data_IF_982358892148
#
_entry.id   IF_982358892148
#
_cell.length_a   1.000
_cell.length_b   1.000
_cell.length_c   1.000
_cell.angle_alpha   90.00
_cell.angle_beta   90.00
_cell.angle_gamma   90.00
#
_symmetry.space_group_name_H-M   'P 1'
#
loop_
_entity.id
_entity.type
_entity.pdbx_description
1 polymer ?
#
# COMPACT_ATOMS: atom_id res chain seq x y z
N UNK A 1 11.16 35.86 9.12
CA UNK A 1 9.73 34.84 8.92
C UNK A 1 9.95 33.70 8.44
N UNK A 2 10.09 32.75 8.91
CA UNK A 2 9.94 31.09 8.36
C UNK A 2 8.70 30.65 8.29
N UNK A 3 8.20 30.54 7.15
CA UNK A 3 6.86 29.74 6.39
C UNK A 3 6.77 28.47 6.86
N UNK A 4 5.57 27.57 6.85
CA UNK A 4 5.84 26.20 7.72
C UNK A 4 5.15 25.53 6.77
N UNK A 5 5.04 26.25 5.34
CA UNK A 5 4.16 24.98 4.76
C UNK A 5 2.84 24.98 3.71
N UNK A 6 2.14 25.61 5.45
CA UNK A 6 0.69 25.94 5.80
C UNK A 6 -0.38 27.33 5.06
N UNK A 7 -1.03 26.89 4.87
CA UNK A 7 -1.70 28.06 4.08
C UNK A 7 -2.80 28.93 5.11
N UNK A 8 -3.04 30.34 4.87
CA UNK A 8 -4.40 30.76 6.27
C UNK A 8 -5.19 29.90 6.87
N UNK A 9 -5.33 29.08 6.13
CA UNK A 9 -6.35 27.70 6.58
C UNK A 9 -5.86 26.56 7.15
N UNK A 10 -4.96 26.66 7.27
CA UNK A 10 -4.04 25.52 8.08
C UNK A 10 -4.14 24.55 6.89
N UNK A 11 -4.15 24.68 5.91
CA UNK A 11 -3.86 23.15 4.87
C UNK A 11 -2.25 23.25 3.91
N UNK A 12 -1.82 21.96 3.67
CA UNK A 12 -1.05 22.18 3.04
C UNK A 12 -1.42 21.11 1.77
N UNK A 13 -1.16 21.43 0.42
CA UNK A 13 -0.94 20.58 -0.38
C UNK A 13 0.10 20.56 -1.71
N UNK A 14 0.94 19.49 -1.85
CA UNK A 14 2.40 19.56 -2.75
C UNK A 14 1.97 19.66 -3.70
N UNK A 15 0.52 19.27 -4.06
CA UNK A 15 0.45 19.84 -5.83
C UNK A 15 0.46 21.57 -6.05
N UNK A 16 0.05 22.03 -5.30
CA UNK A 16 0.28 23.81 -5.30
C UNK A 16 1.86 24.29 -6.00
N UNK A 17 2.85 23.18 -5.77
CA UNK A 17 4.18 23.34 -5.86
C UNK A 17 4.90 22.89 -6.65
N UNK A 18 4.73 21.80 -7.18
CA UNK A 18 5.01 21.03 -8.22
C UNK A 18 4.82 21.01 -9.93
N UNK A 19 4.03 22.25 -10.33
CA UNK A 19 3.35 22.38 -11.33
C UNK A 19 3.61 24.26 -11.64
N UNK A 20 3.96 25.00 -10.89
CA UNK A 20 3.84 26.64 -11.15
C UNK A 20 4.61 27.43 -10.50
N UNK A 21 5.07 28.32 -11.15
CA UNK A 21 6.12 28.99 -10.34
C UNK A 21 5.36 29.85 -9.29
N UNK A 22 5.98 29.48 -8.15
CA UNK A 22 5.40 30.22 -7.29
C UNK A 22 5.63 32.01 -6.64
N UNK A 23 4.45 33.12 -7.14
CA UNK A 23 4.90 33.78 -6.56
C UNK A 23 4.67 34.39 -5.28
N UNK A 24 6.21 34.76 -4.49
CA UNK A 24 5.32 34.57 -3.29
C UNK A 24 5.52 36.47 -2.87
N UNK A 25 4.83 37.32 -2.54
CA UNK A 25 4.54 38.50 -2.00
C UNK A 25 4.89 38.55 -0.54
N UNK A 26 6.15 39.08 -0.19
CA UNK A 26 6.10 39.37 1.25
C UNK A 26 5.67 41.08 1.13
N UNK A 27 4.61 41.69 1.86
CA UNK A 27 4.59 43.16 2.49
C UNK A 27 4.25 43.18 3.70
N UNK A 28 5.32 44.32 3.75
CA UNK A 28 5.19 45.14 5.15
C UNK A 28 4.96 46.69 4.69
N UNK A 29 3.46 46.66 4.92
CA UNK A 29 2.85 47.81 4.48
C UNK A 29 3.33 49.16 4.09
N UNK A 30 4.98 49.01 3.21
CA UNK A 30 5.24 50.10 2.56
C UNK A 30 6.36 49.48 1.03
N UNK A 31 6.25 47.78 1.47
CA UNK A 31 7.11 47.29 0.55
C UNK A 31 6.53 46.07 -0.07
N UNK A 32 6.43 45.75 -1.75
CA UNK A 32 5.90 44.34 -1.79
C UNK A 32 7.29 43.93 -2.67
N UNK A 33 7.13 42.98 -1.84
CA UNK A 33 8.78 41.91 -2.25
C UNK A 33 7.82 40.94 -3.63
N UNK A 34 8.12 40.55 -4.55
CA UNK A 34 7.40 39.35 -5.17
C UNK A 34 8.96 38.75 -5.68
N UNK A 35 8.66 37.22 -4.86
CA UNK A 35 9.92 36.33 -5.37
C UNK A 35 9.62 35.51 -6.40
N UNK A 36 9.77 34.76 -6.94
CA UNK A 36 9.33 33.51 -8.06
C UNK A 36 10.41 32.08 -7.12
N UNK A 37 9.44 31.21 -6.70
CA UNK A 37 10.21 30.25 -6.05
C UNK A 37 9.89 29.02 -7.12
N UNK A 38 10.60 28.12 -7.62
CA UNK A 38 10.48 26.49 -8.44
C UNK A 38 10.88 25.65 -7.50
N UNK A 39 9.80 25.31 -7.25
CA UNK A 39 9.83 23.87 -6.37
C UNK A 39 9.63 21.97 -7.14
N UNK A 40 10.77 21.48 -6.96
CA UNK A 40 10.36 20.20 -7.88
C UNK A 40 10.42 19.33 -6.75
N UNK A 41 9.81 18.00 -7.54
CA UNK A 41 9.90 16.54 -6.43
C UNK A 41 11.18 16.10 -5.84
N UNK A 42 10.84 15.87 -4.60
CA UNK A 42 12.82 15.48 -4.02
C UNK A 42 12.75 14.17 -3.97
N UNK A 43 11.78 13.46 -4.02
CA UNK A 43 11.73 12.13 -3.82
C UNK A 43 11.58 11.28 -4.84
N UNK A 44 10.20 11.16 -5.07
CA UNK A 44 9.21 11.22 -6.23
C UNK A 44 7.97 11.91 -7.10
N UNK A 45 7.88 11.14 -8.15
CA UNK A 45 6.38 12.30 -8.18
C UNK A 45 4.94 11.54 -8.77
N UNK A 46 4.81 10.35 -8.07
CA UNK A 46 3.63 9.46 -7.97
C UNK A 46 3.19 9.67 -6.62
N UNK A 47 3.15 10.34 -5.36
CA UNK A 47 2.48 10.76 -4.85
C UNK A 47 2.50 12.08 -4.62
N UNK A 48 1.26 12.33 -4.27
CA UNK A 48 1.11 13.85 -3.47
C UNK A 48 0.19 14.07 -2.41
N UNK A 49 0.36 14.88 -1.64
CA UNK A 49 -0.16 15.01 -0.17
C UNK A 49 -0.90 15.92 -0.13
N UNK A 50 -1.92 16.16 0.48
CA UNK A 50 -3.06 17.26 1.07
C UNK A 50 -2.97 17.05 2.84
N UNK A 51 -2.92 18.14 3.40
CA UNK A 51 -2.59 17.89 5.13
C UNK A 51 -3.92 18.70 5.44
N UNK A 52 -5.04 18.54 6.36
CA UNK A 52 -5.48 19.07 6.88
C UNK A 52 -5.52 19.24 8.34
N UNK A 53 -4.61 20.17 8.86
CA UNK A 53 -4.27 20.32 10.57
C UNK A 53 -5.39 20.71 10.96
N UNK A 54 -6.80 21.81 10.61
CA UNK A 54 -7.95 21.60 11.53
C UNK A 54 -8.78 20.40 11.93
N UNK A 55 -8.77 19.72 10.77
CA UNK A 55 -9.65 18.30 10.79
C UNK A 55 -9.01 17.13 11.03
N UNK A 56 -7.36 17.34 11.41
CA UNK A 56 -6.61 16.14 11.64
C UNK A 56 -6.60 15.17 10.22
N UNK A 57 -6.68 15.37 9.11
CA UNK A 57 -6.60 14.83 8.12
C UNK A 57 -5.48 14.77 7.07
N UNK A 58 -5.09 13.52 6.73
CA UNK A 58 -4.07 13.28 5.48
C UNK A 58 -4.70 12.67 4.47
N UNK A 59 -4.83 13.36 3.41
CA UNK A 59 -5.29 12.37 1.87
C UNK A 59 -4.24 12.54 1.01
N UNK A 60 -3.94 11.37 0.64
CA UNK A 60 -2.55 11.16 -0.25
C UNK A 60 -3.68 10.37 -1.78
N UNK A 61 -2.75 10.89 -3.06
CA UNK A 61 -3.16 10.44 -4.04
C UNK A 61 -1.83 9.64 -4.36
N UNK A 62 -1.96 8.21 -4.54
CA UNK A 62 -0.89 7.54 -5.11
C UNK A 62 -0.81 7.00 -6.76
N UNK A 63 -0.25 7.46 -7.47
CA UNK A 63 -0.21 6.98 -8.53
C UNK A 63 0.06 5.64 -9.16
N UNK A 64 -0.32 4.39 -9.25
CA UNK A 64 0.10 2.88 -9.63
C UNK A 64 -0.21 2.94 -10.58
N UNK A 65 1.12 1.95 -11.58
CA UNK A 65 1.10 1.39 -13.07
C UNK A 65 0.49 0.03 -12.87
N UNK A 66 -0.63 -0.42 -12.83
CA UNK A 66 -0.63 -1.97 -12.51
C UNK A 66 -0.50 -1.97 -14.56
N UNK A 67 -0.61 -2.92 -15.21
CA UNK A 67 -0.57 -3.65 -16.78
C UNK A 67 -0.86 -4.48 -16.84
N UNK A 68 -2.07 -4.87 -17.83
CA UNK A 68 -2.20 -6.43 -18.17
C UNK A 68 -1.02 -6.81 -18.55
N UNK A 69 -0.87 -8.13 -18.77
CA UNK A 69 0.14 -9.27 -19.29
C UNK A 69 -0.44 -10.27 -20.15
N UNK A 70 -1.15 -10.82 -19.39
CA UNK A 70 -1.71 -12.41 -19.81
C UNK A 70 -3.04 -12.28 -18.78
N UNK A 71 -4.40 -13.02 -19.68
CA UNK A 71 -5.34 -12.84 -18.97
C UNK A 71 -6.34 -14.33 -19.16
N UNK A 72 -6.39 -15.63 -18.51
CA UNK A 72 -6.68 -16.25 -18.59
C UNK A 72 -8.07 -16.89 -17.78
N UNK A 73 -8.62 -16.27 -17.28
CA UNK A 73 -9.59 -16.21 -16.51
C UNK A 73 -10.90 -15.42 -16.39
N UNK A 74 -12.16 -15.76 -15.70
CA UNK A 74 -13.24 -15.34 -15.62
C UNK A 74 -13.28 -13.56 -15.62
N UNK A 75 -12.39 -13.26 -14.41
CA UNK A 75 -12.05 -11.50 -14.28
C UNK A 75 -11.60 -10.53 -15.70
N UNK A 76 -11.98 -9.87 -15.94
CA UNK A 76 -11.56 -8.58 -16.58
C UNK A 76 -10.11 -8.18 -15.84
N UNK A 77 -9.02 -7.84 -16.79
CA UNK A 77 -8.13 -6.60 -15.86
C UNK A 77 -8.75 -5.37 -14.75
N UNK A 78 -9.86 -4.98 -15.64
CA UNK A 78 -10.20 -3.78 -14.67
C UNK A 78 -11.41 -4.44 -13.09
N UNK A 79 -11.70 -5.37 -13.09
CA UNK A 79 -12.37 -6.01 -11.75
C UNK A 79 -10.79 -6.03 -11.09
N UNK A 80 -9.77 -6.81 -11.89
CA UNK A 80 -8.65 -7.10 -10.84
C UNK A 80 -7.93 -5.51 -10.63
N UNK A 81 -8.36 -4.68 -11.53
CA UNK A 81 -7.90 -3.21 -11.44
C UNK A 81 -8.60 -2.61 -9.53
N UNK A 82 -10.03 -2.84 -9.82
CA UNK A 82 -10.74 -2.39 -8.90
C UNK A 82 -10.15 -3.33 -7.04
N UNK A 83 -9.95 -4.47 -7.80
CA UNK A 83 -9.55 -5.15 -6.08
C UNK A 83 -8.52 -4.96 -5.87
N UNK A 84 -7.48 -3.86 -6.42
CA UNK A 84 -6.07 -3.74 -6.51
C UNK A 84 -6.17 -2.26 -5.75
N UNK A 85 -7.18 -1.21 -6.09
CA UNK A 85 -7.31 -0.20 -5.63
C UNK A 85 -7.98 -0.37 -4.21
N UNK A 86 -8.79 -0.96 -4.00
CA UNK A 86 -9.42 -1.43 -2.91
C UNK A 86 -8.82 -2.36 -2.01
N UNK A 87 -7.84 -3.04 -2.30
CA UNK A 87 -7.01 -3.26 -1.13
C UNK A 87 -5.84 -2.34 -0.88
N UNK A 88 -5.46 -1.34 -1.58
CA UNK A 88 -4.82 -0.55 -1.03
C UNK A 88 -5.39 0.53 -0.03
N UNK A 89 -6.71 0.94 -0.28
CA UNK A 89 -7.49 1.55 0.42
C UNK A 89 -7.74 0.93 1.98
N UNK A 90 -8.33 -0.56 1.77
CA UNK A 90 -8.62 -1.31 2.67
C UNK A 90 -7.19 -1.50 3.83
N UNK A 91 -5.70 -1.18 2.91
CA UNK A 91 -4.81 -2.18 4.23
C UNK A 91 -3.57 -0.40 4.32
N UNK A 92 -3.47 0.10 3.69
CA UNK A 92 -2.72 1.56 3.59
C UNK A 92 -3.54 2.55 4.14
N UNK A 93 -4.78 2.84 4.07
CA UNK A 93 -5.04 3.58 5.16
C UNK A 93 -5.50 3.39 6.55
N UNK A 94 -5.49 4.82 7.36
CA UNK A 94 -5.39 4.28 8.56
C UNK A 94 -6.43 5.38 9.56
N UNK A 95 -7.63 5.02 9.35
CA UNK A 95 -8.78 6.10 10.29
C UNK A 95 -10.20 5.45 11.21
N UNK A 96 -10.35 6.28 11.68
CA UNK A 96 -11.34 5.90 12.87
C UNK A 96 -12.42 4.75 12.74
N UNK A 97 -12.85 4.13 11.36
CA UNK A 97 -13.67 3.34 10.75
C UNK A 97 -13.58 1.96 10.81
N UNK A 98 -11.69 1.64 11.05
CA UNK A 98 -11.07 0.36 11.30
C UNK A 98 -10.98 -0.37 12.45
N UNK A 99 -11.00 -1.29 12.50
CA UNK A 99 -10.96 -2.24 13.69
C UNK A 99 -8.99 -1.76 14.16
N UNK A 100 -8.32 -1.74 13.71
CA UNK A 100 -6.74 -1.38 13.60
C UNK A 100 -6.20 -0.33 13.31
N UNK A 101 -5.23 0.36 13.18
CA UNK A 101 -4.27 1.24 12.14
C UNK A 101 -5.52 2.74 12.42
N UNK A 102 -6.13 2.88 13.40
CA UNK A 102 -7.31 3.81 13.32
C UNK A 102 -6.90 5.88 12.82
N UNK A 103 -5.32 5.56 13.22
CA UNK A 103 -4.68 6.84 12.95
C UNK A 103 -3.45 6.86 12.85
N UNK A 104 -2.51 8.03 12.65
CA UNK A 104 -1.27 8.10 12.48
C UNK A 104 -0.35 9.04 13.54
N UNK A 105 0.38 8.89 14.38
CA UNK A 105 0.63 9.95 15.34
C UNK A 105 1.93 10.65 14.86
N UNK A 106 1.44 12.21 14.60
CA UNK A 106 2.62 12.90 13.85
C UNK A 106 3.22 13.94 15.41
N UNK A 107 4.17 13.85 15.82
CA UNK A 107 4.46 14.95 17.13
C UNK A 107 3.63 14.75 18.06
N UNK A 108 2.56 15.27 18.35
CA UNK A 108 1.89 14.97 19.82
C UNK A 108 0.04 14.78 19.14
N UNK A 109 0.14 15.06 17.59
CA UNK A 109 -1.33 14.94 17.31
C UNK A 109 -1.40 13.51 16.38
N UNK A 110 -2.54 13.58 16.56
CA UNK A 110 -3.39 11.73 15.51
C UNK A 110 -4.05 12.72 14.44
N UNK A 111 -3.61 11.96 13.95
CA UNK A 111 -4.58 12.41 12.22
C UNK A 111 -4.51 10.77 11.30
N UNK A 112 -5.99 11.30 11.05
CA UNK A 112 -6.84 10.13 10.48
C UNK A 112 -5.81 9.78 8.63
N UNK A 113 -5.54 8.80 7.80
CA UNK A 113 -4.60 8.97 6.63
C UNK A 113 -6.08 7.99 5.62
N UNK A 114 -5.88 9.01 4.31
CA UNK A 114 -7.12 8.50 3.53
C UNK A 114 -5.54 8.35 2.14
N UNK A 115 -5.76 7.30 1.39
CA UNK A 115 -5.56 7.08 0.40
C UNK A 115 -6.30 7.22 -0.95
N UNK A 116 -6.02 7.41 -1.83
CA UNK A 116 -6.87 7.01 -3.46
C UNK A 116 -5.71 7.17 -4.12
N UNK A 117 -6.01 5.75 -4.76
CA UNK A 117 -4.84 5.03 -5.64
C UNK A 117 -5.50 5.02 -7.17
N UNK A 118 -5.26 6.18 -7.80
CA UNK A 118 -4.65 5.99 -9.35
C UNK A 118 -3.89 5.31 -10.39
N UNK A 119 -4.71 4.35 -11.21
CA UNK A 119 -3.83 3.73 -12.02
C UNK A 119 -3.59 4.34 -12.96
N UNK A 120 -2.16 4.80 -13.97
CA UNK A 120 -1.95 6.07 -14.88
C UNK A 120 -0.32 5.47 -15.14
N UNK A 121 0.03 6.02 -16.33
CA UNK A 121 1.62 6.08 -16.57
C UNK A 121 2.13 7.33 -16.36
N UNK A 122 1.03 8.26 -16.13
CA UNK A 122 1.98 9.51 -15.72
C UNK A 122 2.45 9.87 -14.49
N UNK A 123 3.28 10.33 -14.22
CA UNK A 123 3.66 10.55 -13.09
C UNK A 123 3.77 9.24 -11.83
N UNK A 124 4.09 8.18 -12.76
CA UNK A 124 3.68 7.12 -11.91
C UNK A 124 4.70 6.29 -11.50
N UNK A 125 4.21 5.21 -10.32
CA UNK A 125 5.53 4.18 -9.82
C UNK A 125 5.89 3.76 -11.46
N UNK A 126 7.05 2.70 -10.99
CA UNK A 126 7.03 1.25 -11.89
C UNK A 126 6.26 0.30 -11.95
N UNK A 127 6.14 -0.10 -13.19
CA UNK A 127 4.90 -0.78 -14.51
C UNK A 127 4.70 -2.15 -13.02
N UNK A 128 3.99 -2.42 -12.58
CA UNK A 128 3.60 -3.83 -12.22
C UNK A 128 2.85 -4.78 -13.25
N UNK A 129 3.36 -5.73 -14.06
CA UNK A 129 2.76 -6.44 -14.92
C UNK A 129 1.46 -7.40 -14.00
N UNK A 130 0.21 -7.52 -14.84
CA UNK A 130 -0.68 -7.97 -14.13
C UNK A 130 -1.23 -9.27 -15.21
N UNK A 131 -0.73 -10.70 -14.49
CA UNK A 131 -1.27 -11.96 -14.98
C UNK A 131 -2.50 -12.45 -14.25
N UNK A 132 -3.32 -13.08 -14.89
CA UNK A 132 -4.24 -13.49 -14.74
C UNK A 132 -4.13 -14.99 -15.08
N UNK A 133 -4.05 -16.07 -14.11
CA UNK A 133 -3.74 -17.62 -14.62
C UNK A 133 -5.33 -18.35 -14.27
N UNK A 134 -5.63 -18.99 -14.79
CA UNK A 134 -6.69 -19.96 -14.56
C UNK A 134 -5.77 -21.69 -14.35
N UNK A 135 -6.22 -22.26 -13.21
CA UNK A 135 -5.81 -23.69 -12.77
C UNK A 135 -4.19 -24.09 -13.13
N UNK A 136 -3.75 -22.85 -12.69
CA UNK A 136 -1.60 -22.44 -13.22
C UNK A 136 -1.28 -21.61 -12.04
N UNK A 137 -0.74 -21.95 -10.83
CA UNK A 137 -0.08 -21.26 -10.01
C UNK A 137 1.22 -19.97 -10.38
N UNK A 138 0.82 -19.14 -10.10
CA UNK A 138 2.04 -17.64 -10.86
C UNK A 138 2.51 -16.94 -9.15
N UNK A 139 3.47 -17.23 -8.48
CA UNK A 139 3.93 -16.46 -7.44
C UNK A 139 4.04 -14.93 -7.51
N UNK A 140 3.35 -13.78 -6.99
CA UNK A 140 3.89 -12.70 -7.08
C UNK A 140 5.45 -11.85 -6.26
N UNK A 141 5.82 -10.56 -7.16
CA UNK A 141 7.03 -10.43 -6.48
C UNK A 141 7.20 -8.90 -6.99
N UNK A 142 7.63 -8.02 -6.05
CA UNK A 142 8.46 -6.96 -6.98
C UNK A 142 9.59 -6.76 -6.54
N UNK A 143 10.45 -7.32 -6.97
CA UNK A 143 11.84 -6.93 -7.04
C UNK A 143 12.17 -6.13 -8.44
N UNK A 144 13.06 -5.51 -8.23
CA UNK A 144 13.60 -4.13 -9.09
C UNK A 144 13.58 -4.63 -10.61
N UNK A 145 14.02 -5.41 -10.78
CA UNK A 145 14.67 -6.48 -12.10
C UNK A 145 12.61 -7.30 -12.45
N UNK A 146 11.86 -7.87 -11.76
CA UNK A 146 10.52 -8.65 -11.73
C UNK A 146 9.81 -7.94 -10.98
N UNK A 147 8.55 -7.57 -11.62
CA UNK A 147 7.41 -7.05 -11.54
C UNK A 147 6.14 -8.06 -11.69
N UNK A 148 5.85 -8.46 -10.33
CA UNK A 148 4.56 -9.73 -11.68
C UNK A 148 4.05 -9.36 -10.14
N UNK A 149 2.54 -9.74 -10.66
CA UNK A 149 1.13 -9.74 -9.66
C UNK A 149 0.55 -10.86 -10.50
N UNK A 150 0.07 -11.83 -9.59
CA UNK A 150 -0.92 -12.76 -10.07
C UNK A 150 -2.02 -12.96 -9.28
N UNK A 151 -2.78 -13.18 -10.40
CA UNK A 151 -4.66 -13.61 -9.98
C UNK A 151 -4.80 -15.19 -10.36
N UNK A 152 -4.81 -16.05 -9.28
CA UNK A 152 -4.96 -17.66 -9.71
C UNK A 152 -5.84 -17.72 -8.96
N UNK A 153 -6.69 -18.09 -10.10
CA UNK A 153 -8.36 -18.41 -10.21
C UNK A 153 -8.55 -20.09 -9.80
N UNK A 154 -9.43 -20.39 -9.04
CA UNK A 154 -9.11 -21.77 -8.21
C UNK A 154 -8.28 -22.37 -7.24
N UNK A 155 -7.17 -21.56 -6.94
CA UNK A 155 -6.37 -21.78 -6.04
C UNK A 155 -6.44 -22.07 -4.86
N UNK A 156 -7.26 -21.45 -4.36
CA UNK A 156 -8.27 -21.14 -2.83
C UNK A 156 -8.76 -22.56 -2.72
N UNK A 157 -9.96 -22.66 -3.44
CA UNK A 157 -10.67 -24.04 -3.61
C UNK A 157 -9.63 -25.41 -3.84
N UNK A 158 -8.94 -25.29 -4.47
CA UNK A 158 -7.76 -26.21 -4.63
C UNK A 158 -6.92 -26.89 -3.15
N UNK A 159 -6.49 -25.33 -2.22
CA UNK A 159 -5.89 -25.67 -0.95
C UNK A 159 -6.58 -25.81 -0.38
N UNK A 160 -7.94 -25.33 -0.10
CA UNK A 160 -9.24 -26.18 0.94
C UNK A 160 -9.35 -27.48 0.90
N UNK A 161 -9.15 -27.94 -0.31
CA UNK A 161 -9.56 -28.99 -0.49
C UNK A 161 -8.30 -30.45 -0.49
N UNK A 162 -6.96 -29.94 -0.52
CA UNK A 162 -6.19 -30.91 -0.22
C UNK A 162 -5.97 -30.23 1.54
N UNK A 163 -6.26 -29.53 2.17
CA UNK A 163 -6.28 -29.43 3.38
C UNK A 163 -7.11 -30.18 4.52
N UNK A 164 -7.81 -30.24 4.00
CA UNK A 164 -8.83 -30.99 4.84
C UNK A 164 -9.36 -32.56 4.01
N UNK A 165 -8.02 -32.98 3.23
CA UNK A 165 -7.88 -34.33 3.34
C UNK A 165 -7.32 -35.28 4.45
N UNK A 166 -6.45 -33.82 4.85
CA UNK A 166 -5.06 -34.31 5.89
C UNK A 166 -5.66 -33.54 7.22
N UNK A 167 -6.45 -32.89 7.37
CA UNK A 167 -7.16 -31.82 8.71
C UNK A 167 -8.49 -32.24 8.71
N UNK A 168 -9.26 -33.36 8.24
CA UNK A 168 -10.46 -32.60 8.45
C UNK A 168 -11.55 -32.87 9.28
N UNK A 169 -10.98 -33.01 10.82
CA UNK A 169 -11.85 -32.55 12.19
C UNK A 169 -11.55 -30.61 12.30
N UNK A 170 -10.78 -29.89 11.43
CA UNK A 170 -10.55 -28.41 11.49
C UNK A 170 -10.61 -27.82 10.48
N UNK A 171 -10.64 -28.27 8.88
CA UNK A 171 -10.70 -27.45 8.01
C UNK A 171 -11.74 -28.19 6.77
N UNK A 172 -12.82 -27.75 6.53
CA UNK A 172 -14.32 -28.08 5.47
C UNK A 172 -13.45 -27.87 4.21
N UNK A 173 -13.72 -28.74 3.53
CA UNK A 173 -13.62 -28.31 1.90
C UNK A 173 -14.99 -26.96 1.42
N UNK A 174 -14.24 -26.06 0.98
CA UNK A 174 -15.07 -24.95 0.68
C UNK A 174 -15.98 -25.28 -0.51
N UNK A 175 -16.93 -24.32 -1.41
CA UNK A 175 -17.64 -24.35 -2.53
C UNK A 175 -17.03 -23.86 -3.20
N UNK A 176 -16.74 -23.78 -4.64
CA UNK A 176 -15.63 -23.26 -5.84
C UNK A 176 -16.46 -21.82 -5.82
N UNK A 177 -17.59 -21.12 -4.99
CA UNK A 177 -17.73 -19.80 -5.14
C UNK A 177 -17.04 -19.85 -3.63
N UNK A 178 -17.28 -20.03 -2.64
CA UNK A 178 -16.43 -19.48 -1.59
C UNK A 178 -15.24 -19.36 -2.10
N UNK A 179 -14.41 -20.54 -2.32
CA UNK A 179 -12.64 -20.39 -3.09
C UNK A 179 -12.57 -19.08 -4.29
N UNK A 180 -13.88 -18.79 -4.70
CA UNK A 180 -13.21 -17.73 -5.92
C UNK A 180 -13.91 -16.34 -5.26
N UNK A 181 -14.34 -15.99 -3.80
CA UNK A 181 -14.46 -15.31 -3.26
C UNK A 181 -12.91 -14.84 -1.96
N UNK A 182 -12.53 -16.30 -2.22
CA UNK A 182 -11.23 -16.14 -1.37
C UNK A 182 -9.83 -15.66 -2.18
N UNK A 183 -10.16 -15.93 -3.16
CA UNK A 183 -8.89 -15.74 -4.48
C UNK A 183 -9.24 -14.32 -4.55
N UNK A 184 -9.81 -13.33 -4.68
CA UNK A 184 -10.08 -12.34 -4.80
C UNK A 184 -9.55 -11.46 -3.35
N UNK A 185 -10.08 -12.36 -2.40
CA UNK A 185 -9.60 -11.56 -0.70
C UNK A 185 -7.69 -11.55 -1.08
N UNK A 186 -7.47 -12.89 -1.23
CA UNK A 186 -5.73 -13.02 -1.48
C UNK A 186 -5.08 -11.73 -2.43
N UNK A 187 -5.73 -11.57 -3.75
CA UNK A 187 -5.08 -10.88 -4.59
C UNK A 187 -5.44 -9.45 -4.24
N UNK A 188 -6.40 -8.98 -3.82
CA UNK A 188 -6.60 -7.78 -2.78
C UNK A 188 -5.03 -7.33 -1.78
N UNK A 189 -4.67 -8.75 -0.95
CA UNK A 189 -3.85 -8.38 0.18
C UNK A 189 -2.28 -8.30 -0.45
N UNK A 190 -2.32 -9.20 -1.66
CA UNK A 190 -0.81 -9.72 -2.81
C UNK A 190 -0.90 -8.22 -3.29
N UNK A 191 -1.67 -7.76 -3.80
CA UNK A 191 -1.23 -6.49 -4.90
C UNK A 191 -1.68 -5.42 -4.04
N UNK A 192 -2.10 -4.99 -3.04
CA UNK A 192 -1.50 -4.03 -1.79
C UNK A 192 0.42 -4.37 -1.28
N UNK A 193 0.31 -5.76 -1.12
CA UNK A 193 1.92 -5.91 -0.85
C UNK A 193 2.91 -5.70 -1.89
N UNK A 194 2.83 -6.05 -3.26
CA UNK A 194 3.19 -5.59 -4.00
C UNK A 194 3.49 -4.27 -4.78
N UNK A 195 2.47 -3.24 -4.15
CA UNK A 195 3.03 -1.88 -4.69
C UNK A 195 3.64 -1.45 -3.17
N UNK A 196 3.09 -1.91 -1.55
CA UNK A 196 4.08 -1.22 -0.95
C UNK A 196 5.21 -1.63 -0.82
N UNK A 197 6.02 -2.53 -1.39
CA UNK A 197 7.57 -2.63 -2.08
C UNK A 197 7.94 -1.19 -2.72
N UNK A 198 7.27 -0.81 -3.59
CA UNK A 198 7.63 0.41 -4.40
C UNK A 198 7.74 1.59 -3.29
N UNK A 199 6.96 1.59 -2.29
CA UNK A 199 6.59 2.57 -0.99
C UNK A 199 7.86 2.55 -0.12
N UNK A 200 8.14 1.50 0.53
CA UNK A 200 9.24 1.10 1.07
C UNK A 200 10.62 1.58 0.92
N UNK A 201 10.70 0.70 -0.79
CA UNK A 201 12.42 0.96 -1.70
C UNK A 201 11.98 2.65 -1.91
N UNK A 202 11.37 3.54 -1.89
CA UNK A 202 11.51 4.47 -2.12
C UNK A 202 11.65 5.36 -0.70
N UNK A 203 11.37 5.16 0.52
CA UNK A 203 11.51 5.96 1.76
C UNK A 203 12.53 5.26 2.82
N UNK A 204 12.47 4.13 2.70
CA UNK A 204 13.04 3.16 3.66
C UNK A 204 14.20 2.46 3.31
N UNK A 205 14.55 2.29 1.99
CA UNK A 205 15.57 1.32 1.52
C UNK A 205 15.30 0.16 0.88
N UNK A 206 15.87 -0.29 0.08
CA UNK A 206 15.40 -1.70 -0.90
C UNK A 206 16.08 -2.76 -0.17
N UNK A 207 17.04 -3.44 0.74
CA UNK A 207 17.33 -4.40 1.47
C UNK A 207 16.47 -4.84 2.68
N UNK A 208 16.62 -4.05 3.47
CA UNK A 208 16.19 -4.21 4.87
C UNK A 208 14.55 -4.14 4.69
N UNK A 209 14.00 -2.75 4.35
CA UNK A 209 12.64 -2.62 4.28
C UNK A 209 11.75 -3.47 3.38
N UNK A 210 12.19 -3.53 2.11
CA UNK A 210 11.42 -4.02 1.44
C UNK A 210 11.79 -5.21 0.53
N UNK A 211 12.71 -5.82 0.28
CA UNK A 211 13.33 -7.15 0.11
C UNK A 211 13.42 -8.15 1.01
N UNK A 212 13.38 -8.03 2.14
CA UNK A 212 13.64 -8.98 3.42
C UNK A 212 12.44 -8.99 4.37
N UNK A 213 11.36 -8.04 3.52
CA UNK A 213 9.75 -8.10 4.58
C UNK A 213 10.27 -7.57 6.06
N UNK A 214 10.75 -6.29 5.79
CA UNK A 214 11.35 -5.73 7.55
C UNK A 214 12.03 -6.51 8.52
N UNK A 215 12.72 -7.75 7.92
CA UNK A 215 13.99 -8.57 8.40
C UNK A 215 13.23 -9.91 8.73
N UNK A 216 11.87 -10.19 8.48
CA UNK A 216 10.78 -11.17 8.66
C UNK A 216 11.23 -12.16 7.54
N UNK A 217 11.87 -11.81 6.68
CA UNK A 217 12.30 -13.20 5.73
C UNK A 217 14.08 -13.04 5.25
N UNK A 218 14.28 -14.60 4.44
CA UNK A 218 15.52 -13.95 3.64
C UNK A 218 15.45 -12.94 2.20
N UNK A 219 16.50 -12.83 1.96
CA UNK A 219 16.86 -11.84 0.65
C UNK A 219 16.49 -12.70 -0.36
N UNK A 220 17.29 -14.10 -0.69
CA UNK A 220 17.21 -14.50 -1.74
C UNK A 220 15.93 -15.65 -2.23
N UNK A 221 15.64 -16.30 -0.69
CA UNK A 221 14.62 -17.61 -1.24
C UNK A 221 13.36 -17.01 -0.31
N UNK A 222 13.32 -15.90 -0.12
CA UNK A 222 11.82 -15.30 0.51
C UNK A 222 11.49 -15.85 1.50
N UNK A 223 12.14 -16.99 2.40
CA UNK A 223 11.81 -17.75 3.27
C UNK A 223 11.63 -17.12 4.49
N UNK A 224 10.31 -17.54 5.22
CA UNK A 224 10.30 -16.38 6.76
C UNK A 224 11.29 -16.98 7.40
N UNK A 225 11.66 -16.38 8.14
CA UNK A 225 12.80 -16.46 9.62
C UNK A 225 11.85 -17.13 10.91
N UNK A 226 12.42 -18.02 11.57
CA UNK A 226 11.77 -18.83 12.43
C UNK A 226 11.28 -18.00 13.57
N UNK A 227 11.63 -16.69 13.87
CA UNK A 227 10.92 -15.94 15.18
C UNK A 227 10.62 -14.87 14.87
N UNK A 228 9.57 -14.99 12.89
CA UNK A 228 8.59 -14.37 12.62
C UNK A 228 7.10 -14.38 12.84
N UNK A 229 6.55 -14.52 14.22
CA UNK A 229 4.92 -15.31 14.38
C UNK A 229 4.29 -14.01 14.20
N UNK A 230 2.88 -14.87 13.81
CA UNK A 230 2.07 -13.89 13.92
C UNK A 230 1.55 -13.19 15.38
N UNK A 231 0.90 -11.40 15.31
CA UNK A 231 0.45 -11.31 16.64
C UNK A 231 -0.82 -11.90 16.97
N UNK A 232 -0.67 -12.08 18.07
CA UNK A 232 -1.90 -12.90 18.86
C UNK A 232 -2.84 -11.53 18.87
N UNK A 233 -2.55 -10.64 19.30
CA UNK A 233 -3.49 -9.08 18.87
C UNK A 233 -2.76 -8.34 18.65
N UNK A 234 -3.97 -7.02 18.19
CA UNK A 234 -3.56 -5.75 17.48
C UNK A 234 -3.25 -6.02 15.94
N UNK A 235 -2.45 -4.67 15.46
CA UNK A 235 -2.31 -4.60 14.19
C UNK A 235 -1.22 -6.03 13.72
N UNK A 236 -1.58 -6.48 12.40
CA UNK A 236 -0.43 -7.56 11.44
C UNK A 236 0.09 -6.50 10.43
N UNK A 237 1.81 -5.98 10.47
CA UNK A 237 2.41 -5.59 9.35
C UNK A 237 2.29 -6.32 7.97
N UNK A 238 1.44 -5.53 7.35
CA UNK A 238 1.03 -5.55 6.12
C UNK A 238 2.13 -6.36 5.05
N UNK A 239 3.61 -5.82 5.42
CA UNK A 239 5.01 -6.08 4.68
C UNK A 239 5.48 -7.08 4.89
N UNK A 240 5.24 -7.33 6.13
CA UNK A 240 5.63 -8.58 6.88
C UNK A 240 5.25 -10.11 6.90
N UNK A 241 6.33 -11.00 6.02
CA UNK A 241 5.66 -12.44 5.85
C UNK A 241 5.99 -12.97 7.46
N UNK A 242 4.73 -14.11 7.71
CA UNK A 242 5.01 -14.99 9.33
C UNK A 242 4.91 -16.30 9.11
N UNK A 243 5.56 -17.07 10.13
CA UNK A 243 6.14 -18.35 9.89
C UNK A 243 4.62 -18.98 10.26
N UNK A 244 3.79 -18.67 10.93
CA UNK A 244 2.73 -19.32 11.50
C UNK A 244 1.82 -18.93 10.26
N UNK A 245 1.88 -18.70 9.30
CA UNK A 245 0.65 -17.80 8.42
C UNK A 245 -0.47 -19.09 8.12
N UNK A 246 0.06 -20.57 7.64
CA UNK A 246 -0.73 -21.58 7.74
C UNK A 246 -2.37 -21.24 8.84
N UNK A 247 -2.08 -20.80 10.00
CA UNK A 247 -3.30 -20.60 10.73
C UNK A 247 -3.97 -19.58 10.34
N UNK A 248 -3.77 -18.64 9.24
CA UNK A 248 -4.45 -17.48 9.28
C UNK A 248 -5.86 -18.26 7.94
N UNK A 249 -5.52 -19.86 7.40
CA UNK A 249 -6.83 -20.48 6.85
C UNK A 249 -7.66 -20.86 8.02
N UNK A 250 -7.13 -20.79 9.34
CA UNK A 250 -8.84 -20.62 10.81
C UNK A 250 -9.54 -19.65 11.04
N UNK A 251 -8.47 -18.57 10.46
CA UNK A 251 -9.50 -17.09 10.69
C UNK A 251 -9.05 -16.11 9.78
N UNK A 252 -9.52 -16.60 8.93
CA UNK A 252 -8.71 -15.42 7.91
C UNK A 252 -9.59 -14.22 7.92
N UNK A 253 -11.04 -14.06 8.25
CA UNK A 253 -11.42 -12.41 8.44
C UNK A 253 -11.05 -12.10 9.37
N UNK A 254 -10.49 -12.31 10.53
CA UNK A 254 -9.64 -11.92 11.97
C UNK A 254 -8.14 -11.74 11.17
N UNK A 255 -7.60 -12.23 10.50
CA UNK A 255 -6.26 -11.61 9.60
C UNK A 255 -6.50 -10.56 8.86
N UNK A 256 -7.55 -10.37 8.01
CA UNK A 256 -7.78 -9.35 7.11
C UNK A 256 -8.10 -8.29 7.25
N UNK A 257 -8.82 -8.16 9.05
CA UNK A 257 -9.19 -7.28 9.10
C UNK A 257 -8.23 -6.86 10.37
N UNK A 258 -7.12 -7.39 10.77
CA UNK A 258 -5.77 -6.59 11.57
C UNK A 258 -4.89 -6.72 10.34
N UNK A 259 -4.42 -7.17 9.05
CA UNK A 259 -3.54 -6.62 8.47
C UNK A 259 -3.96 -4.52 7.88
N UNK A 260 -2.33 -4.11 8.17
CA UNK A 260 -2.69 -2.96 7.98
C UNK A 260 -1.08 -2.43 7.90
N UNK A 261 -1.16 -2.01 7.04
CA UNK A 261 0.56 -1.10 6.58
C UNK A 261 0.90 -0.38 8.11
N UNK A 262 2.15 -0.46 8.38
CA UNK A 262 2.56 -0.29 9.44
C UNK A 262 2.54 1.94 9.75
N UNK A 263 2.10 2.43 10.61
CA UNK A 263 2.41 3.43 10.76
C UNK A 263 3.85 4.54 10.38
N UNK A 264 4.67 3.95 10.74
CA UNK A 264 6.16 4.10 10.20
C UNK A 264 5.90 3.92 8.58
N UNK A 265 4.98 2.80 7.73
CA UNK A 265 5.06 3.24 6.42
C UNK A 265 4.54 4.08 5.33
N UNK A 266 3.18 4.55 6.12
CA UNK A 266 2.40 5.18 6.37
C UNK A 266 2.70 7.02 6.31
N UNK A 267 3.76 7.27 6.81
CA UNK A 267 4.37 8.78 7.72
C UNK A 267 5.04 8.15 6.56
N UNK A 268 6.19 7.49 6.12
CA UNK A 268 7.41 7.55 4.89
C UNK A 268 6.65 7.50 3.76
N UNK A 269 5.57 7.31 3.45
CA UNK A 269 4.46 7.45 2.22
C UNK A 269 4.06 8.87 2.03
N UNK A 270 3.87 9.62 3.35
CA UNK A 270 3.49 10.97 3.05
C UNK A 270 4.68 11.88 3.59
N UNK A 271 6.11 11.49 3.92
CA UNK A 271 7.08 11.97 3.10
C UNK A 271 7.84 12.20 2.17
N UNK A 272 7.18 11.09 0.96
CA UNK A 272 7.74 11.53 -0.28
C UNK A 272 7.61 12.15 -1.21
N UNK A 273 6.30 12.97 -0.57
CA UNK A 273 6.09 14.24 -1.02
C UNK A 273 6.96 15.52 -1.14
N UNK A 274 8.23 15.03 -0.65
CA UNK A 274 8.87 16.23 0.41
C UNK A 274 9.51 16.52 -1.17
N UNK A 275 9.57 18.19 -0.84
CA UNK A 275 9.66 19.05 -1.97
C UNK A 275 11.37 19.69 -1.95
N UNK A 276 11.97 20.06 -3.46
CA UNK A 276 13.22 20.97 -3.22
C UNK A 276 12.84 22.20 -4.16
N UNK A 277 13.63 23.39 -3.18
CA UNK A 277 13.25 24.50 -3.30
C UNK A 277 14.17 25.27 -4.03
#
# INVERSE_FOLDING_TARGET
>A
MEWNGFSKDKIYDSTWFVNEELSVEISNKQVIVQKKIEAKYKQVKWVDVKINNQTKKIEANLRINLKEKENNTSLTFDDLLVFAKNGVKKYWERNSNRIVGTSIQIHKDYYEFFINPINTKEKSMPTIGVYSLNSDYGRSRNWWASRKLYYNEGESFHIYLEISKYYPAEYHPISKEEGTIEDKKEFEYTATHEIGHEILQAYGGKYEHSYIHKGSSTLFTQKVKPNSHLPSSGEIDLMKYYKDEYLVLRDKNNFYARVVAEEKDVIGLAWLTKLQF
#
